data_IF_764938342334
#
_entry.id   IF_764938342334
#
_cell.length_a   1.000
_cell.length_b   1.000
_cell.length_c   1.000
_cell.angle_alpha   90.00
_cell.angle_beta   90.00
_cell.angle_gamma   90.00
#
_symmetry.space_group_name_H-M   'P 1'
#
loop_
_entity.id
_entity.type
_entity.pdbx_description
1 polymer ?
#
# COMPACT_ATOMS: atom_id res chain seq x y z
N UNK A 1 -23.73 6.11 -15.04
CA UNK A 1 -22.35 6.31 -15.51
C UNK A 1 -21.71 4.72 -14.35
N UNK A 2 -21.17 4.27 -15.28
CA UNK A 2 -20.56 3.19 -14.14
C UNK A 2 -19.66 3.62 -12.95
N UNK A 3 -19.90 3.49 -11.81
CA UNK A 3 -19.12 3.71 -10.64
C UNK A 3 -17.49 3.24 -10.99
N UNK A 4 -16.57 3.85 -10.51
CA UNK A 4 -15.55 3.79 -10.12
C UNK A 4 -14.87 2.92 -8.97
N UNK A 5 -14.16 1.69 -9.36
CA UNK A 5 -13.83 0.85 -8.23
C UNK A 5 -12.23 0.70 -8.13
N UNK A 6 -12.53 0.90 -6.48
CA UNK A 6 -11.51 0.99 -5.86
C UNK A 6 -11.27 -0.48 -4.91
N UNK A 7 -9.62 -1.14 -5.68
CA UNK A 7 -9.61 -2.22 -4.62
C UNK A 7 -8.87 -1.26 -3.68
N UNK A 8 -8.59 -2.20 -2.49
CA UNK A 8 -8.13 -1.49 -0.96
C UNK A 8 -7.15 -2.92 -0.98
N UNK A 9 -5.66 -2.96 -1.10
CA UNK A 9 -4.81 -3.68 -1.02
C UNK A 9 -3.92 -3.64 0.78
N UNK A 10 -5.11 -3.60 1.06
CA UNK A 10 -4.67 -3.88 3.32
C UNK A 10 -5.83 -4.84 3.58
N UNK A 11 -6.15 -5.14 4.85
CA UNK A 11 -6.89 -5.45 5.77
C UNK A 11 -7.47 -4.89 6.81
N UNK A 12 -7.89 -5.56 8.02
CA UNK A 12 -8.55 -5.11 9.15
C UNK A 12 -9.45 -3.41 9.34
N UNK A 13 -9.07 -3.07 10.19
CA UNK A 13 -9.50 -1.45 10.50
C UNK A 13 -9.06 -0.80 9.58
N UNK A 14 -8.37 -0.45 8.79
CA UNK A 14 -7.78 0.05 7.49
C UNK A 14 -8.36 0.00 6.29
N UNK A 15 -8.85 -1.43 5.91
CA UNK A 15 -9.50 -1.95 4.71
C UNK A 15 -10.68 -1.41 5.13
N UNK A 16 -11.77 -1.37 6.42
CA UNK A 16 -12.80 -0.84 6.50
C UNK A 16 -13.15 0.47 6.81
N UNK A 17 -11.73 1.29 7.21
CA UNK A 17 -11.92 2.93 7.35
C UNK A 17 -11.59 2.55 5.72
N UNK A 18 -10.98 2.96 4.74
CA UNK A 18 -11.24 3.06 3.36
C UNK A 18 -12.41 2.56 2.79
N UNK A 19 -12.84 1.40 2.89
CA UNK A 19 -14.32 1.36 2.78
C UNK A 19 -15.34 2.01 2.37
N UNK A 20 -15.40 2.62 3.87
CA UNK A 20 -16.15 3.71 4.27
C UNK A 20 -16.38 4.93 3.30
N UNK A 21 -14.80 5.44 3.10
CA UNK A 21 -14.80 6.56 2.50
C UNK A 21 -14.72 6.63 1.16
N UNK A 22 -14.78 5.46 0.53
CA UNK A 22 -14.97 4.51 -1.30
C UNK A 22 -16.36 4.96 -1.35
N UNK A 23 -17.38 4.64 -0.34
CA UNK A 23 -19.05 4.21 -0.37
C UNK A 23 -19.21 5.61 -0.35
N UNK A 24 -18.67 6.81 0.53
CA UNK A 24 -19.54 8.02 0.85
C UNK A 24 -18.99 8.97 -0.42
N UNK A 25 -18.09 8.42 -1.19
CA UNK A 25 -17.57 9.02 -2.57
C UNK A 25 -18.52 8.53 -3.81
N UNK A 26 -19.29 7.52 -3.39
CA UNK A 26 -20.04 7.23 -4.20
C UNK A 26 -19.52 5.86 -5.12
N UNK A 27 -18.52 5.35 -4.97
CA UNK A 27 -17.29 4.70 -5.73
C UNK A 27 -18.04 3.00 -4.92
N UNK A 28 -17.37 2.26 -5.84
CA UNK A 28 -17.74 0.47 -5.11
C UNK A 28 -16.29 0.41 -4.53
N UNK A 29 -16.10 -0.55 -3.55
CA UNK A 29 -14.98 -0.94 -2.63
C UNK A 29 -14.82 -2.43 -3.01
N UNK A 30 -14.05 -2.78 -3.70
CA UNK A 30 -13.12 -4.29 -3.58
C UNK A 30 -12.11 -4.71 -2.55
N UNK A 31 -12.38 -5.39 -1.47
CA UNK A 31 -11.81 -5.63 -0.78
C UNK A 31 -11.15 -7.13 -1.07
N UNK A 32 -9.69 -7.39 -0.52
CA UNK A 32 -8.95 -8.46 -0.77
C UNK A 32 -8.35 -9.23 0.48
N UNK A 33 -8.67 -10.41 0.43
CA UNK A 33 -8.59 -11.48 1.81
C UNK A 33 -7.54 -12.60 1.45
N UNK A 34 -6.55 -13.14 2.58
CA UNK A 34 -6.12 -14.10 2.85
C UNK A 34 -7.49 -15.40 3.40
N UNK A 35 -6.78 -16.53 3.84
CA UNK A 35 -7.49 -17.18 4.15
C UNK A 35 -7.98 -17.10 5.49
N UNK A 36 -7.12 -16.90 6.31
CA UNK A 36 -7.67 -15.61 7.62
C UNK A 36 -8.60 -15.11 7.80
N UNK A 37 -8.62 -14.21 6.48
CA UNK A 37 -9.07 -13.13 6.81
C UNK A 37 -10.99 -12.92 6.20
N UNK A 38 -10.70 -14.32 5.40
CA UNK A 38 -12.41 -14.28 5.00
C UNK A 38 -13.90 -14.23 5.49
N UNK A 39 -13.44 -13.85 6.94
CA UNK A 39 -15.25 -13.98 7.66
C UNK A 39 -14.39 -12.76 8.14
N UNK A 40 -13.73 -11.42 8.15
CA UNK A 40 -13.38 -10.40 8.88
C UNK A 40 -14.23 -9.62 8.34
N UNK A 41 -14.46 -8.25 9.04
CA UNK A 41 -15.64 -7.50 8.66
C UNK A 41 -15.43 -6.81 7.34
N UNK A 42 -14.41 -5.73 7.03
CA UNK A 42 -13.72 -5.37 5.68
C UNK A 42 -14.34 -6.34 4.65
N UNK A 43 -13.94 -7.57 4.25
CA UNK A 43 -14.50 -8.45 3.51
C UNK A 43 -16.00 -8.35 3.46
N UNK A 44 -16.90 -8.48 4.65
CA UNK A 44 -18.14 -8.50 5.09
C UNK A 44 -18.89 -7.26 4.27
N UNK A 45 -18.64 -6.04 4.51
CA UNK A 45 -18.47 -4.47 4.19
C UNK A 45 -18.07 -4.18 2.82
N UNK A 46 -17.72 -4.78 2.20
CA UNK A 46 -16.67 -4.41 0.58
C UNK A 46 -18.23 -4.86 -0.19
N UNK A 47 -18.22 -3.95 -1.66
CA UNK A 47 -19.43 -4.41 -2.65
C UNK A 47 -18.56 -5.64 -3.26
N UNK A 48 -17.39 -5.80 -3.61
CA UNK A 48 -17.03 -6.87 -3.92
C UNK A 48 -15.76 -7.90 -3.20
N UNK A 49 -15.44 -9.00 -3.13
CA UNK A 49 -14.06 -9.34 -2.15
C UNK A 49 -13.63 -10.63 -3.14
N UNK A 50 -12.08 -10.70 -3.35
CA UNK A 50 -11.40 -11.17 -3.79
C UNK A 50 -10.16 -11.91 -3.21
N UNK A 51 -10.42 -13.60 -3.44
CA UNK A 51 -9.55 -13.78 -3.00
C UNK A 51 -7.79 -13.93 -3.14
N UNK A 52 -7.09 -13.70 -2.20
CA UNK A 52 -5.68 -13.66 -2.48
C UNK A 52 -4.80 -14.73 -2.32
N UNK A 53 -4.85 -15.93 -1.51
CA UNK A 53 -4.65 -17.03 -1.13
C UNK A 53 -4.21 -17.10 0.11
N UNK A 54 -3.15 -18.06 0.77
CA UNK A 54 -2.95 -18.76 1.67
C UNK A 54 -3.06 -17.41 2.89
N UNK A 55 -2.43 -17.90 4.26
CA UNK A 55 -2.53 -17.28 5.20
C UNK A 55 -1.70 -15.93 5.50
N UNK A 56 -0.15 -16.43 5.26
CA UNK A 56 1.29 -15.78 5.23
C UNK A 56 0.52 -14.47 4.17
N UNK A 57 1.17 -13.56 5.01
CA UNK A 57 0.84 -12.34 4.13
C UNK A 57 1.91 -12.22 2.84
N UNK A 58 3.23 -13.04 2.76
CA UNK A 58 4.10 -13.30 2.06
C UNK A 58 3.56 -13.72 1.06
N UNK A 59 2.30 -14.64 0.98
CA UNK A 59 1.74 -15.33 0.17
C UNK A 59 0.37 -14.80 -0.53
N UNK A 60 0.01 -13.64 0.08
CA UNK A 60 -1.51 -12.90 0.06
C UNK A 60 -0.85 -11.00 -0.16
N UNK A 61 -1.03 -10.58 0.95
CA UNK A 61 -0.90 -9.09 1.42
C UNK A 61 0.62 -8.77 0.45
N UNK A 62 1.21 -9.07 0.95
CA UNK A 62 2.89 -9.08 0.44
C UNK A 62 2.97 -9.23 -1.19
N UNK A 63 2.01 -10.06 -1.64
CA UNK A 63 2.62 -10.84 -2.91
C UNK A 63 2.10 -9.53 -4.14
N UNK A 64 3.10 -8.99 -4.37
CA UNK A 64 2.61 -8.78 -6.04
C UNK A 64 2.48 -8.54 -7.32
N UNK A 65 2.76 -10.11 -6.99
CA UNK A 65 1.92 -10.77 -8.46
C UNK A 65 0.14 -11.05 -8.22
N UNK A 66 0.56 -11.21 -7.11
CA UNK A 66 -1.16 -11.86 -6.92
C UNK A 66 -2.42 -10.74 -6.78
N UNK A 67 -1.64 -9.57 -6.17
CA UNK A 67 -2.43 -8.25 -6.14
C UNK A 67 -2.34 -7.77 -7.34
N UNK A 68 -1.75 -7.78 -8.37
CA UNK A 68 -1.61 -7.21 -9.70
C UNK A 68 -2.84 -7.90 -10.29
N UNK A 69 -2.77 -9.78 -10.17
CA UNK A 69 -3.69 -10.54 -10.85
C UNK A 69 -5.56 -9.77 -10.16
N UNK A 70 -5.43 -9.62 -8.77
CA UNK A 70 -6.49 -9.10 -8.44
C UNK A 70 -7.13 -7.80 -8.74
N UNK A 71 -6.32 -7.07 -8.90
CA UNK A 71 -6.55 -5.63 -9.98
C UNK A 71 -7.14 -6.12 -11.33
N UNK A 72 -6.65 -6.76 -11.80
CA UNK A 72 -6.75 -7.44 -13.21
C UNK A 72 -8.43 -7.95 -13.39
N UNK A 73 -8.60 -8.86 -12.50
CA UNK A 73 -9.81 -9.65 -12.40
C UNK A 73 -10.85 -8.93 -11.90
N UNK A 74 -10.85 -7.95 -11.23
CA UNK A 74 -11.92 -7.36 -10.43
C UNK A 74 -11.91 -6.01 -11.51
N UNK A 75 -11.01 -5.76 -12.44
CA UNK A 75 -11.12 -4.74 -13.40
C UNK A 75 -11.45 -3.16 -12.56
N UNK A 76 -10.17 -3.01 -11.41
CA UNK A 76 -10.11 -2.10 -10.42
C UNK A 76 -9.43 -1.02 -11.28
N UNK A 77 -10.49 0.35 -10.83
CA UNK A 77 -9.64 1.77 -11.81
C UNK A 77 -8.43 2.11 -11.06
N UNK A 78 -8.86 1.86 -9.68
CA UNK A 78 -7.65 2.41 -8.59
C UNK A 78 -7.17 1.22 -7.97
N UNK A 79 -6.17 1.86 -7.12
CA UNK A 79 -5.41 1.22 -5.64
C UNK A 79 -5.34 2.34 -5.04
N UNK A 80 -6.15 1.44 -3.42
CA UNK A 80 -5.45 2.33 -1.97
C UNK A 80 -4.62 1.38 -1.51
N UNK A 81 -3.38 1.70 -0.91
CA UNK A 81 -2.65 0.52 -0.33
C UNK A 81 -2.86 0.83 1.29
N UNK A 82 -3.85 1.78 1.75
CA UNK A 82 -3.65 1.55 3.12
C UNK A 82 -2.28 2.13 3.59
N UNK A 83 -1.66 1.18 4.81
CA UNK A 83 -0.66 1.40 5.11
C UNK A 83 -0.10 0.20 5.98
N UNK A 84 1.49 0.25 6.11
CA UNK A 84 2.03 -0.88 5.88
C UNK A 84 2.13 -1.93 4.74
N UNK A 85 2.12 -3.45 4.99
CA UNK A 85 2.20 -4.31 4.03
C UNK A 85 3.05 -3.33 2.78
N UNK A 86 2.53 -3.28 1.30
CA UNK A 86 3.39 -2.68 -0.05
C UNK A 86 2.37 -1.21 -0.45
N UNK A 87 2.15 -0.71 1.19
CA UNK A 87 2.09 0.61 1.04
C UNK A 87 3.51 1.74 0.97
N UNK A 88 4.69 1.43 1.39
CA UNK A 88 5.62 1.76 1.46
C UNK A 88 6.51 0.63 0.38
N UNK A 89 6.23 0.27 -0.92
CA UNK A 89 6.48 -0.59 -2.02
C UNK A 89 6.59 -0.11 -2.86
N UNK A 90 7.56 1.11 -3.68
CA UNK A 90 7.90 2.10 -4.94
C UNK A 90 7.83 0.78 -6.10
N UNK A 91 8.21 -0.21 -6.00
CA UNK A 91 7.96 -1.42 -6.84
C UNK A 91 6.49 -1.43 -7.52
N UNK A 92 5.51 -1.94 -5.98
CA UNK A 92 4.19 -2.22 -6.35
C UNK A 92 3.34 -0.74 -6.95
N UNK A 93 3.88 0.36 -6.27
CA UNK A 93 2.92 1.52 -6.90
C UNK A 93 3.43 2.07 -8.22
N UNK A 94 5.03 1.57 -8.67
CA UNK A 94 4.98 1.51 -10.19
C UNK A 94 4.38 0.55 -11.22
N UNK A 95 4.40 -0.53 -10.65
CA UNK A 95 3.51 -1.60 -11.05
C UNK A 95 1.79 -1.38 -11.17
N UNK A 96 1.56 -1.17 -10.47
CA UNK A 96 0.09 -0.16 -10.78
C UNK A 96 -0.10 0.97 -11.51
N UNK A 97 0.52 2.02 -11.72
CA UNK A 97 0.87 3.31 -12.33
C UNK A 97 0.78 2.51 -14.19
N UNK A 98 2.04 1.42 -14.56
CA UNK A 98 2.55 1.28 -15.28
C UNK A 98 1.08 0.29 -16.62
N UNK A 99 -0.04 -0.18 -15.38
CA UNK A 99 -1.17 -0.88 -15.73
C UNK A 99 -1.82 0.03 -16.24
N UNK A 100 -1.87 1.33 -15.68
CA UNK A 100 -3.23 2.50 -16.28
C UNK A 100 -3.67 2.83 -15.10
N UNK A 101 -3.37 2.18 -13.68
CA UNK A 101 -4.31 2.22 -12.34
C UNK A 101 -4.10 3.14 -12.14
N UNK A 102 -4.86 3.54 -11.15
CA UNK A 102 -4.86 5.12 -10.66
C UNK A 102 -4.31 4.14 -8.99
N UNK A 103 -2.93 4.86 -8.55
CA UNK A 103 -2.47 4.68 -7.58
C UNK A 103 -2.73 5.92 -6.44
N UNK A 104 -3.31 5.30 -5.06
CA UNK A 104 -3.70 6.47 -4.39
C UNK A 104 -2.77 6.50 -3.22
N UNK A 105 -1.62 7.31 -3.53
CA UNK A 105 -0.95 7.76 -2.45
C UNK A 105 0.31 8.27 -3.50
N UNK A 106 1.82 8.65 -3.02
CA UNK A 106 2.60 9.06 -3.30
C UNK A 106 3.28 8.73 -4.37
N UNK A 107 4.07 9.28 -5.66
CA UNK A 107 4.36 8.95 -6.25
C UNK A 107 5.64 7.62 -6.15
N UNK A 108 6.06 6.73 -6.99
CA UNK A 108 6.99 6.02 -6.52
C UNK A 108 8.26 6.44 -5.87
N UNK A 109 8.77 7.32 -6.73
CA UNK A 109 9.99 8.31 -6.45
C UNK A 109 9.59 8.78 -5.29
N UNK A 110 8.80 9.25 -4.25
CA UNK A 110 8.71 9.81 -3.08
C UNK A 110 8.69 8.96 -2.04
N UNK A 111 8.06 7.48 -2.55
CA UNK A 111 7.79 6.39 -1.56
C UNK A 111 9.41 5.72 -1.46
N UNK A 112 10.02 5.55 -2.27
CA UNK A 112 11.59 5.19 -2.20
C UNK A 112 12.33 5.89 -1.49
N UNK A 113 12.59 7.48 -1.80
CA UNK A 113 13.28 8.27 -0.95
C UNK A 113 12.92 8.91 0.15
N UNK A 114 11.75 8.84 0.60
CA UNK A 114 11.09 8.76 2.07
C UNK A 114 11.18 7.41 2.81
N UNK A 115 11.33 6.23 2.11
CA UNK A 115 11.61 5.08 2.65
C UNK A 115 12.66 4.36 3.06
N UNK A 116 13.99 5.17 2.94
CA UNK A 116 15.00 5.12 3.26
C UNK A 116 15.49 6.05 4.71
N UNK A 117 15.87 5.85 5.34
CA UNK A 117 15.79 6.78 6.83
C UNK A 117 17.09 7.46 6.38
N UNK A 118 18.10 7.06 5.38
CA UNK A 118 19.38 8.06 5.32
C UNK A 118 18.59 8.93 4.30
N UNK A 119 18.35 8.64 3.45
CA UNK A 119 18.12 9.66 2.06
C UNK A 119 17.31 10.73 2.93
N UNK A 120 16.38 10.11 3.29
CA UNK A 120 14.84 11.21 4.14
C UNK A 120 15.66 12.11 4.82
N UNK A 121 16.43 11.79 5.66
CA UNK A 121 17.51 12.86 6.66
C UNK A 121 18.38 14.06 5.58
N UNK A 122 19.12 13.35 4.11
CA UNK A 122 19.47 13.95 3.72
C UNK A 122 18.53 14.98 3.02
N UNK A 123 17.09 14.98 2.71
CA UNK A 123 16.36 15.27 1.62
C UNK A 123 15.66 16.91 2.76
N UNK A 124 15.62 15.98 3.82
CA UNK A 124 15.09 17.10 5.15
C UNK A 124 15.89 18.38 5.46
N UNK A 125 17.05 17.51 5.25
CA UNK A 125 18.36 18.35 6.01
C UNK A 125 18.72 19.87 4.68
N UNK A 126 18.78 18.90 3.30
CA UNK A 126 18.30 19.58 1.96
C UNK A 126 17.47 21.00 1.99
N UNK A 127 16.23 20.67 2.54
CA UNK A 127 15.10 21.55 2.68
C UNK A 127 14.86 22.42 3.62
N UNK A 128 16.40 22.55 4.51
CA UNK A 128 16.37 23.20 5.71
C UNK A 128 15.33 23.43 6.67
N UNK A 129 14.92 21.99 6.74
CA UNK A 129 13.95 21.98 7.88
C UNK A 129 14.98 20.91 8.99
N UNK A 130 14.69 21.22 10.05
CA UNK A 130 15.21 20.15 11.79
C UNK A 130 14.69 19.02 11.76
N UNK A 131 15.23 17.61 11.68
CA UNK A 131 14.93 16.85 12.35
C UNK A 131 16.31 15.99 13.12
N UNK A 132 15.47 15.08 13.68
CA UNK A 132 16.45 14.05 15.25
C UNK A 132 17.50 13.50 14.47
N UNK A 133 18.52 14.22 15.78
CA UNK A 133 20.30 13.66 15.44
C UNK A 133 20.50 12.52 14.23
N UNK A 134 21.64 12.24 13.92
CA UNK A 134 21.52 11.14 13.43
C UNK A 134 22.67 11.05 12.55
N UNK A 135 22.90 9.55 11.74
CA UNK A 135 23.90 9.92 10.93
C UNK A 135 23.77 9.64 9.68
N UNK A 136 24.24 10.02 8.56
CA UNK A 136 23.79 10.17 7.59
C UNK A 136 24.76 9.33 6.57
N UNK A 137 25.26 8.41 7.10
CA UNK A 137 25.98 7.38 6.44
C UNK A 137 25.56 5.68 7.37
N UNK A 138 25.60 4.86 6.78
CA UNK A 138 25.41 3.76 7.45
C UNK A 138 26.34 2.72 8.17
N UNK A 139 26.39 3.24 9.33
CA UNK A 139 27.36 2.30 10.38
C UNK A 139 27.96 1.36 9.68
N UNK A 140 28.98 0.62 9.55
CA UNK A 140 29.49 -0.39 8.84
C UNK A 140 30.30 -1.10 10.59
N UNK A 141 30.70 -1.06 11.56
CA UNK A 141 31.28 -1.32 12.38
C UNK A 141 30.40 -1.27 13.58
N UNK A 142 30.45 -1.79 14.82
CA UNK A 142 29.95 -1.71 15.99
C UNK A 142 30.82 -0.67 16.93
N UNK A 143 31.99 -0.16 16.40
CA UNK A 143 32.52 1.23 16.80
C UNK A 143 31.81 2.55 16.07
N UNK A 144 31.64 2.57 15.07
CA UNK A 144 30.91 3.24 14.19
C UNK A 144 29.50 4.04 14.86
N UNK A 145 28.61 3.05 15.94
CA UNK A 145 27.41 3.08 15.92
C UNK A 145 27.64 3.63 17.24
N UNK A 146 28.68 3.44 18.03
CA UNK A 146 28.51 3.91 19.29
C UNK A 146 29.03 5.48 19.55
#
# INVERSE_FOLDING_TARGET
>A
MTKKRVLIANRGEIALRIIRSVKELDMEAIAVYSDVDADSLHVKRADEAYYLGGSLPSESYRNIKTLMKAITDTKADMVHPGYGFLAENADFAKAVQKKGVIWIGPNPETIKSMGDKIESRKLISKAGLKHVPGQLKPSRTKREAT
#
